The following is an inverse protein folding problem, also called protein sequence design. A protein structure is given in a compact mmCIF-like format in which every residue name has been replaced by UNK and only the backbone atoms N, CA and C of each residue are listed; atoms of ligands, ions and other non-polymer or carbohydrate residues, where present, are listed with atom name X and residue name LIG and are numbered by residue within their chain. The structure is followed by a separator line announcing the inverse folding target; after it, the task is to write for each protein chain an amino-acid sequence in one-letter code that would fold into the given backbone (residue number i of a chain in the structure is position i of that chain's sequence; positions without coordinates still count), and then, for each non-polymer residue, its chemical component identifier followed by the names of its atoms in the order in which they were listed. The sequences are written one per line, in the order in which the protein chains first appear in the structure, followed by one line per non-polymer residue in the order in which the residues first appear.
data_IF_503442854300
#
_entry.id   IF_503442854300
#
_cell.length_a   1.000
_cell.length_b   1.000
_cell.length_c   1.000
_cell.angle_alpha   90.00
_cell.angle_beta   90.00
_cell.angle_gamma   90.00
#
_symmetry.space_group_name_H-M   'P 1'
#
loop_
_entity.id
_entity.type
_entity.pdbx_description
1 polymer ?
#
# COMPACT_ATOMS: atom_id res chain seq x y z
N UNK A 1 18.64 -11.94 -1.44
CA UNK A 1 20.16 -11.21 -1.42
C UNK A 1 20.29 -10.63 -2.73
N UNK A 2 18.71 -9.59 -2.59
CA UNK A 2 18.62 -8.50 -3.72
C UNK A 2 18.28 -6.72 -3.17
N UNK A 3 18.72 -6.92 -2.03
CA UNK A 3 18.03 -5.50 -1.08
C UNK A 3 18.91 -4.52 -1.11
N UNK A 4 19.91 -4.55 -1.67
CA UNK A 4 21.02 -3.37 -1.82
C UNK A 4 21.02 -1.98 -2.60
N UNK A 5 20.10 -2.36 -3.95
CA UNK A 5 19.84 -1.55 -5.21
C UNK A 5 19.41 -0.07 -4.72
N UNK A 6 18.40 0.06 -3.92
CA UNK A 6 17.54 1.00 -3.83
C UNK A 6 17.74 2.51 -3.51
N UNK A 7 19.00 2.54 -2.53
CA UNK A 7 19.89 3.23 -2.02
C UNK A 7 20.76 4.49 -3.16
N UNK A 8 21.51 3.76 -4.21
CA UNK A 8 22.03 4.24 -5.10
C UNK A 8 21.33 4.93 -6.10
N UNK A 9 20.12 5.17 -5.66
CA UNK A 9 19.49 5.78 -7.00
C UNK A 9 19.20 7.12 -6.87
N UNK A 10 19.04 7.06 -5.41
CA UNK A 10 18.49 8.36 -5.16
C UNK A 10 19.99 9.54 -4.71
N UNK A 11 21.35 8.71 -4.71
CA UNK A 11 22.45 9.71 -3.96
C UNK A 11 22.96 10.17 -5.20
N UNK A 12 22.63 9.70 -6.78
CA UNK A 12 22.98 9.80 -8.12
C UNK A 12 21.89 10.75 -8.49
N UNK A 13 20.34 11.37 -8.25
CA UNK A 13 19.58 12.09 -8.68
C UNK A 13 20.18 13.55 -7.79
N UNK A 14 20.57 13.73 -6.61
CA UNK A 14 20.95 15.21 -6.03
C UNK A 14 22.33 15.55 -6.82
N UNK A 15 22.94 14.57 -7.01
CA UNK A 15 24.35 14.95 -8.10
C UNK A 15 24.38 15.54 -9.18
N UNK A 16 22.67 15.46 -9.86
CA UNK A 16 22.95 15.39 -11.39
C UNK A 16 22.53 16.96 -11.05
N UNK A 17 21.15 17.39 -9.81
CA UNK A 17 20.45 18.91 -9.76
C UNK A 17 22.12 19.21 -9.64
N UNK A 18 22.60 19.19 -8.46
CA UNK A 18 24.02 19.83 -8.09
C UNK A 18 24.84 20.59 -9.37
N UNK A 19 25.44 19.64 -10.33
CA UNK A 19 25.83 20.04 -11.71
C UNK A 19 25.04 20.77 -12.41
N UNK A 20 23.78 20.72 -12.76
CA UNK A 20 23.57 21.50 -13.69
C UNK A 20 23.37 22.80 -12.77
N UNK A 21 23.02 23.08 -11.91
CA UNK A 21 23.21 24.27 -11.10
C UNK A 21 24.64 25.40 -11.40
N UNK A 22 25.63 24.42 -11.39
CA UNK A 22 26.89 24.97 -11.48
C UNK A 22 27.45 25.14 -12.60
N UNK A 23 26.79 24.77 -13.53
CA UNK A 23 27.08 25.07 -15.26
C UNK A 23 26.52 26.28 -15.65
N UNK A 24 25.09 26.17 -15.04
CA UNK A 24 24.24 27.91 -15.70
C UNK A 24 24.67 28.71 -14.87
N UNK A 25 25.19 28.73 -13.68
CA UNK A 25 25.67 29.61 -13.34
C UNK A 25 27.29 30.53 -13.68
N UNK A 26 27.70 30.47 -14.93
CA UNK A 26 29.11 31.73 -14.94
C UNK A 26 28.54 33.27 -16.04
N UNK A 27 27.76 33.95 -15.64
CA UNK A 27 27.91 35.23 -15.97
C UNK A 27 27.23 36.38 -15.18
N UNK A 28 26.93 36.11 -14.35
CA UNK A 28 26.19 37.55 -13.47
C UNK A 28 27.29 37.91 -12.23
N UNK A 29 28.91 38.30 -12.85
CA UNK A 29 29.86 38.85 -11.83
C UNK A 29 30.68 39.63 -12.94
N UNK A 30 30.20 40.75 -13.63
CA UNK A 30 31.04 41.49 -13.65
C UNK A 30 30.53 42.91 -14.53
N UNK A 31 29.69 43.69 -13.49
CA UNK A 31 29.60 45.13 -13.84
C UNK A 31 29.34 45.76 -12.45
N UNK A 32 30.67 46.40 -12.11
CA UNK A 32 30.96 47.92 -11.03
C UNK A 32 32.62 47.81 -11.21
N UNK A 33 32.70 49.08 -11.98
CA UNK A 33 33.90 49.72 -12.03
C UNK A 33 33.69 50.86 -12.75
N UNK A 34 32.68 51.68 -12.13
CA UNK A 34 32.61 53.54 -12.40
C UNK A 34 33.64 54.20 -11.77
N UNK A 35 35.02 54.36 -12.05
CA UNK A 35 36.18 55.26 -12.04
C UNK A 35 35.70 56.64 -12.46
N UNK A 36 35.28 57.32 -11.88
CA UNK A 36 35.03 59.02 -11.81
C UNK A 36 36.51 59.35 -11.95
N UNK A 37 36.91 59.92 -13.11
CA UNK A 37 37.80 60.75 -13.08
C UNK A 37 37.36 62.30 -13.23
N UNK A 38 37.77 63.02 -12.12
CA UNK A 38 37.08 64.54 -12.36
C UNK A 38 38.96 65.17 -12.10
N UNK A 39 38.61 66.75 -12.59
CA UNK A 39 40.12 67.56 -12.74
C UNK A 39 41.58 67.08 -13.07
N UNK A 40 41.91 68.13 -13.69
CA UNK A 40 41.86 69.80 -14.12
C UNK A 40 41.90 70.55 -15.23
N UNK A 41 41.32 71.62 -15.02
CA UNK A 41 41.82 72.53 -16.60
C UNK A 41 43.22 73.31 -16.62
N UNK A 42 43.78 72.96 -17.51
CA UNK A 42 45.19 73.74 -17.69
C UNK A 42 44.88 74.86 -18.68
N UNK A 43 45.06 76.51 -18.27
CA UNK A 43 45.59 77.43 -19.08
C UNK A 43 46.30 77.80 -20.43
N UNK A 44 45.24 78.42 -20.99
CA UNK A 44 45.99 79.68 -21.84
C UNK A 44 47.24 79.19 -23.01
N UNK A 45 46.94 79.74 -23.73
CA UNK A 45 47.37 80.45 -25.63
C UNK A 45 46.67 81.58 -25.35
N UNK A 46 47.36 82.18 -25.42
CA UNK A 46 46.76 83.79 -26.45
C UNK A 46 47.62 83.72 -28.29
N UNK A 47 46.68 83.61 -28.48
CA UNK A 47 46.46 84.09 -29.88
C UNK A 47 45.68 84.87 -30.48
N UNK A 48 45.76 86.09 -30.83
CA UNK A 48 45.50 87.10 -31.76
C UNK A 48 45.11 86.82 -32.99
N UNK A 49 44.16 86.86 -33.46
CA UNK A 49 43.38 87.07 -35.14
C UNK A 49 41.70 87.94 -35.11
N UNK A 50 41.60 88.76 -36.61
CA UNK A 50 40.95 89.64 -36.46
C UNK A 50 39.53 89.76 -35.85
N UNK A 51 39.19 91.00 -35.84
CA UNK A 51 37.27 91.09 -35.12
C UNK A 51 37.09 90.84 -36.66
N UNK A 52 36.43 89.78 -36.77
CA UNK A 52 34.89 89.29 -37.83
C UNK A 52 34.34 89.65 -36.80
N UNK A 53 33.50 90.16 -37.06
CA UNK A 53 31.70 90.64 -36.25
C UNK A 53 31.42 89.49 -35.70
N UNK A 54 31.38 88.98 -34.61
CA UNK A 54 30.72 88.15 -33.82
C UNK A 54 29.58 87.87 -33.78
N UNK A 55 28.81 88.44 -34.84
CA UNK A 55 27.14 88.30 -34.78
C UNK A 55 27.22 87.31 -35.77
N UNK A 56 27.85 87.23 -36.62
CA UNK A 56 27.69 86.53 -38.35
C UNK A 56 27.95 84.50 -37.93
N UNK A 57 28.76 84.56 -36.90
CA UNK A 57 29.34 83.23 -36.09
C UNK A 57 28.66 83.02 -35.87
N UNK A 58 27.87 83.55 -34.28
CA UNK A 58 26.90 82.88 -33.31
C UNK A 58 25.53 82.57 -34.40
N UNK A 59 25.28 83.30 -35.16
CA UNK A 59 24.05 82.64 -35.96
C UNK A 59 24.11 81.26 -36.80
N UNK A 60 25.67 81.40 -37.19
CA UNK A 60 26.36 80.08 -37.80
C UNK A 60 26.39 78.92 -37.13
N UNK A 61 26.51 78.83 -36.07
CA UNK A 61 26.26 77.89 -34.89
C UNK A 61 25.40 77.49 -34.19
N UNK A 62 24.79 78.14 -34.18
CA UNK A 62 23.36 78.03 -33.31
C UNK A 62 22.49 76.76 -34.17
N UNK A 63 22.65 76.45 -35.33
CA UNK A 63 21.45 75.39 -36.07
C UNK A 63 22.64 74.20 -35.61
N UNK A 64 24.07 74.36 -35.35
CA UNK A 64 25.06 72.75 -35.11
C UNK A 64 24.35 72.42 -34.07
N UNK A 65 24.78 73.43 -32.98
CA UNK A 65 24.35 73.10 -31.51
C UNK A 65 23.07 72.17 -31.31
N UNK A 66 21.97 72.95 -31.75
CA UNK A 66 20.76 72.17 -31.72
C UNK A 66 20.56 70.72 -32.79
N UNK A 67 21.25 70.69 -33.52
CA UNK A 67 21.27 69.81 -34.15
C UNK A 67 22.47 68.59 -33.73
N UNK A 68 23.13 68.92 -32.60
CA UNK A 68 23.97 68.00 -31.20
C UNK A 68 23.09 67.76 -30.56
N UNK A 69 22.33 68.47 -30.17
CA UNK A 69 21.60 68.04 -28.84
C UNK A 69 20.46 67.13 -29.26
N UNK A 70 20.02 67.73 -30.27
CA UNK A 70 18.97 66.60 -30.90
C UNK A 70 19.38 64.90 -30.87
N UNK A 71 20.51 64.75 -31.77
CA UNK A 71 21.50 63.67 -32.04
C UNK A 71 21.63 62.53 -30.75
N UNK A 72 21.60 63.88 -29.48
CA UNK A 72 22.11 63.45 -28.16
C UNK A 72 20.93 62.36 -27.56
N UNK A 73 20.04 63.18 -27.61
CA UNK A 73 18.61 62.74 -27.05
C UNK A 73 17.79 61.35 -28.47
N UNK A 74 17.99 61.57 -29.36
CA UNK A 74 18.02 60.52 -30.06
C UNK A 74 18.76 59.22 -29.78
N UNK A 75 19.94 59.60 -29.45
CA UNK A 75 20.76 58.02 -29.10
C UNK A 75 20.80 57.81 -27.96
N UNK A 76 20.64 58.50 -26.77
CA UNK A 76 20.10 58.37 -25.62
C UNK A 76 18.61 57.12 -25.61
N UNK A 77 17.98 57.36 -26.40
CA UNK A 77 16.16 56.93 -26.54
C UNK A 77 16.56 55.55 -27.28
N UNK A 78 17.62 55.79 -28.03
CA UNK A 78 18.02 53.99 -28.42
C UNK A 78 18.79 53.13 -28.07
N UNK A 79 19.83 53.61 -27.06
CA UNK A 79 20.30 52.86 -25.76
C UNK A 79 19.26 52.64 -24.76
N UNK A 80 18.24 53.29 -24.48
CA UNK A 80 17.01 53.14 -23.71
C UNK A 80 16.56 51.39 -24.03
N UNK A 81 16.24 51.79 -25.53
CA UNK A 81 14.79 50.91 -25.91
C UNK A 81 16.02 49.45 -26.34
N UNK A 82 17.02 49.21 -26.34
CA UNK A 82 17.99 48.12 -26.82
C UNK A 82 18.11 47.71 -25.28
N UNK A 83 18.29 48.24 -24.21
CA UNK A 83 18.64 47.87 -23.01
C UNK A 83 17.50 47.13 -22.56
N UNK A 84 15.88 47.99 -22.68
CA UNK A 84 14.99 47.10 -22.92
C UNK A 84 14.37 45.99 -23.23
N UNK A 85 15.21 46.05 -24.90
CA UNK A 85 14.53 44.69 -25.58
C UNK A 85 15.60 43.76 -25.23
N UNK A 86 17.47 43.69 -24.93
CA UNK A 86 18.13 42.25 -24.10
C UNK A 86 17.38 42.64 -23.17
N UNK A 87 17.02 43.24 -21.88
CA UNK A 87 16.61 42.60 -20.68
C UNK A 87 15.06 41.77 -20.80
N UNK A 88 14.23 42.08 -21.79
CA UNK A 88 13.33 41.37 -22.73
C UNK A 88 13.60 39.80 -22.99
N UNK A 89 14.48 39.73 -23.51
CA UNK A 89 14.48 38.74 -24.37
C UNK A 89 15.84 37.91 -23.10
N UNK A 90 16.60 38.23 -22.54
CA UNK A 90 17.41 37.17 -21.54
C UNK A 90 15.98 37.16 -20.31
N UNK A 91 14.87 37.47 -19.90
CA UNK A 91 13.82 37.03 -19.27
C UNK A 91 13.03 35.74 -19.98
N UNK A 92 12.97 35.88 -21.81
CA UNK A 92 12.26 34.90 -22.40
C UNK A 92 13.19 33.66 -22.25
N UNK A 93 14.49 33.63 -22.46
CA UNK A 93 15.37 32.88 -21.98
C UNK A 93 15.42 32.27 -21.33
N UNK A 94 15.54 32.51 -19.74
CA UNK A 94 15.32 31.99 -18.69
C UNK A 94 14.02 31.14 -18.43
N UNK A 95 12.86 31.92 -18.69
CA UNK A 95 11.53 30.96 -18.58
C UNK A 95 11.72 29.71 -19.32
N UNK A 96 11.79 30.16 -20.37
CA UNK A 96 11.53 28.74 -21.48
C UNK A 96 12.86 27.71 -21.14
N UNK A 97 13.87 27.92 -20.21
CA UNK A 97 14.86 27.09 -20.28
C UNK A 97 14.21 26.41 -18.79
N UNK A 98 13.65 27.07 -17.85
CA UNK A 98 12.57 26.44 -16.62
C UNK A 98 12.06 25.67 -16.94
N UNK A 99 11.13 25.86 -18.04
CA UNK A 99 9.77 25.23 -18.69
C UNK A 99 10.37 23.60 -19.07
N UNK A 100 11.68 23.76 -20.16
CA UNK A 100 12.51 22.76 -20.50
C UNK A 100 12.70 21.67 -19.02
N UNK A 101 13.44 22.32 -18.19
CA UNK A 101 13.58 21.30 -17.22
C UNK A 101 12.41 20.50 -16.66
N UNK A 102 11.49 21.36 -15.92
CA UNK A 102 10.36 20.58 -15.69
C UNK A 102 9.65 19.60 -16.86
N UNK A 103 9.58 19.96 -18.07
CA UNK A 103 9.42 18.87 -18.92
C UNK A 103 9.66 18.34 -19.01
N UNK A 104 11.31 17.65 -18.96
CA UNK A 104 11.94 16.61 -19.23
C UNK A 104 11.88 16.10 -17.57
N UNK A 105 11.62 16.78 -16.32
CA UNK A 105 11.37 16.12 -15.12
C UNK A 105 10.37 15.06 -15.06
N UNK A 106 9.27 15.96 -16.12
CA UNK A 106 8.23 14.87 -15.93
C UNK A 106 8.32 13.72 -16.87
N UNK A 107 8.92 14.37 -17.77
CA UNK A 107 9.38 13.07 -18.90
C UNK A 107 9.75 11.20 -18.19
N UNK A 108 11.02 12.55 -17.48
CA UNK A 108 11.25 10.95 -16.26
C UNK A 108 10.53 10.09 -15.61
N UNK A 109 9.68 11.01 -14.83
CA UNK A 109 8.70 10.77 -13.86
C UNK A 109 8.23 10.08 -14.40
N UNK A 110 7.54 9.79 -15.84
CA UNK A 110 6.75 9.16 -16.30
C UNK A 110 7.08 8.09 -16.86
N UNK A 111 8.36 7.91 -17.44
CA UNK A 111 9.42 6.92 -18.00
C UNK A 111 9.73 6.12 -16.71
N UNK A 112 9.58 6.31 -14.83
CA UNK A 112 10.40 5.58 -14.70
C UNK A 112 9.14 4.70 -13.96
N UNK A 113 7.76 5.76 -14.36
CA UNK A 113 6.68 5.02 -13.82
C UNK A 113 5.96 3.94 -14.73
N UNK A 114 6.60 3.97 -15.89
CA UNK A 114 6.24 2.96 -16.87
C UNK A 114 6.88 1.92 -16.76
N UNK A 115 8.11 2.15 -16.26
CA UNK A 115 9.09 0.85 -16.13
C UNK A 115 8.88 -0.07 -15.19
N UNK A 116 8.54 0.49 -13.91
CA UNK A 116 7.77 -0.09 -12.59
C UNK A 116 6.19 -0.62 -12.69
N UNK A 117 5.56 0.04 -13.64
CA UNK A 117 4.97 -1.19 -14.24
C UNK A 117 4.58 -2.43 -14.97
N UNK A 118 5.68 -2.16 -15.97
CA UNK A 118 5.86 -3.09 -16.80
C UNK A 118 6.76 -4.34 -15.90
N UNK A 119 7.41 -3.79 -15.15
CA UNK A 119 7.50 -5.25 -13.77
C UNK A 119 6.99 -5.53 -13.62
N UNK A 120 6.13 -5.20 -12.70
CA UNK A 120 4.83 -5.59 -12.17
C UNK A 120 3.88 -6.54 -12.88
N UNK A 121 3.99 -6.17 -14.08
CA UNK A 121 3.34 -6.88 -15.43
C UNK A 121 3.70 -8.40 -15.93
N UNK A 122 4.94 -8.27 -15.22
CA UNK A 122 5.88 -9.38 -15.79
C UNK A 122 6.12 -10.17 -14.96
N UNK A 123 5.92 -9.53 -13.70
CA UNK A 123 5.87 -10.49 -12.35
C UNK A 123 4.58 -11.44 -12.24
N UNK A 124 3.12 -10.65 -12.72
CA UNK A 124 1.90 -10.94 -12.81
C UNK A 124 1.62 -12.21 -13.46
N UNK A 125 3.00 -12.15 -15.08
CA UNK A 125 2.40 -12.69 -16.47
C UNK A 125 3.05 -14.38 -15.82
N UNK A 126 4.66 -14.19 -14.88
CA UNK A 126 4.94 -15.43 -14.66
C UNK A 126 4.10 -15.62 -13.59
N UNK A 127 3.50 -15.15 -12.61
CA UNK A 127 2.45 -15.67 -11.70
C UNK A 127 1.56 -16.59 -12.10
N UNK A 128 1.39 -16.22 -13.32
CA UNK A 128 -0.23 -16.49 -14.12
C UNK A 128 0.60 -18.01 -14.89
N UNK A 129 1.85 -17.92 -15.54
CA UNK A 129 2.44 -19.46 -15.91
C UNK A 129 2.49 -20.27 -15.17
N UNK A 130 3.24 -19.97 -13.62
CA UNK A 130 3.31 -21.11 -12.92
C UNK A 130 2.14 -21.81 -12.01
N UNK A 131 0.67 -20.71 -12.01
CA UNK A 131 -0.51 -21.01 -11.76
C UNK A 131 -1.06 -22.27 -12.95
N UNK A 132 -0.70 -21.93 -14.36
CA UNK A 132 -0.99 -22.67 -14.98
C UNK A 132 -0.94 -23.96 -15.20
N UNK A 133 0.63 -24.47 -14.66
CA UNK A 133 1.34 -25.18 -14.43
C UNK A 133 0.89 -26.33 -13.38
N UNK A 134 0.85 -25.07 -12.15
CA UNK A 134 -0.20 -26.49 -10.82
C UNK A 134 -1.74 -26.83 -11.66
N UNK A 135 -2.10 -26.09 -12.11
CA UNK A 135 -3.79 -26.47 -12.71
C UNK A 135 -3.42 -27.38 -13.41
N UNK A 136 -2.48 -27.51 -14.47
CA UNK A 136 -2.57 -29.10 -15.73
C UNK A 136 -1.94 -29.72 -14.47
N UNK A 137 -1.03 -29.90 -13.63
CA UNK A 137 -1.02 -31.07 -12.62
C UNK A 137 -1.98 -31.56 -11.70
N UNK A 138 -2.70 -30.40 -11.01
CA UNK A 138 -3.97 -30.84 -10.46
C UNK A 138 -4.96 -31.43 -11.38
N UNK A 139 -5.05 -31.58 -12.26
CA UNK A 139 -6.28 -31.80 -13.65
C UNK A 139 -5.47 -33.48 -13.96
N UNK A 140 -4.29 -33.51 -14.13
CA UNK A 140 -3.54 -35.14 -14.29
C UNK A 140 -3.72 -36.06 -13.25
N UNK A 141 -3.82 -34.93 -11.47
CA UNK A 141 -3.30 -36.18 -10.89
C UNK A 141 -5.04 -36.76 -10.23
N UNK A 142 -5.78 -35.81 -10.57
CA UNK A 142 -7.15 -35.53 -10.02
C UNK A 142 -7.87 -37.17 -10.70
N UNK A 143 -7.98 -37.55 -12.09
CA UNK A 143 -8.18 -39.07 -12.08
C UNK A 143 -7.86 -40.03 -11.59
N UNK A 144 -6.46 -40.07 -11.23
CA UNK A 144 -5.57 -41.01 -10.82
C UNK A 144 -6.19 -41.32 -9.03
N UNK A 145 -6.17 -39.84 -8.40
CA UNK A 145 -6.61 -39.84 -7.07
C UNK A 145 -8.24 -40.53 -7.37
N UNK A 146 -9.65 -39.87 -8.01
CA UNK A 146 -10.49 -41.05 -8.32
C UNK A 146 -10.46 -41.80 -8.06
N UNK A 147 -9.57 -42.56 -9.19
CA UNK A 147 -9.48 -44.20 -9.18
C UNK A 147 -8.92 -44.89 -8.04
N UNK A 148 -7.66 -44.25 -6.91
CA UNK A 148 -7.40 -45.01 -6.10
C UNK A 148 -8.83 -45.13 -4.74
N UNK A 149 -9.18 -43.80 -4.25
CA UNK A 149 -10.12 -44.09 -3.66
C UNK A 149 -11.78 -44.66 -3.94
N UNK A 150 -12.20 -45.02 -5.64
CA UNK A 150 -12.92 -46.24 -5.86
C UNK A 150 -12.48 -47.66 -5.66
N UNK A 151 -11.31 -48.10 -5.64
CA UNK A 151 -10.52 -48.66 -5.42
C UNK A 151 -10.15 -49.20 -4.02
N UNK A 152 -10.10 -48.25 -3.18
CA UNK A 152 -10.38 -48.37 -1.39
C UNK A 152 -11.95 -48.39 -0.97
N UNK A 153 -12.65 -48.24 -1.89
CA UNK A 153 -14.12 -48.07 -1.04
C UNK A 153 -14.41 -49.63 -1.50
N UNK A 154 -14.43 -50.23 -3.17
CA UNK A 154 -14.49 -52.01 -3.28
C UNK A 154 -13.88 -52.69 -2.15
N UNK A 155 -12.38 -52.18 -1.72
CA UNK A 155 -12.11 -53.29 -0.98
C UNK A 155 -12.72 -53.28 0.97
N UNK A 156 -13.03 -51.85 0.60
CA UNK A 156 -13.56 -51.59 2.22
C UNK A 156 -14.92 -52.29 1.90
N UNK A 157 -15.63 -52.14 0.94
CA UNK A 157 -17.32 -52.92 1.39
C UNK A 157 -16.50 -54.52 1.17
N UNK A 158 -15.64 -54.90 0.38
CA UNK A 158 -15.48 -56.63 0.45
C UNK A 158 -14.89 -56.73 2.03
N UNK A 159 -13.86 -56.56 3.07
CA UNK A 159 -14.00 -56.62 3.98
C UNK A 159 -15.17 -56.57 4.84
N UNK A 160 -15.82 -55.38 4.75
CA UNK A 160 -16.84 -55.30 5.55
C UNK A 160 -17.79 -56.63 5.15
N UNK A 161 -17.73 -57.01 4.15
CA UNK A 161 -19.12 -58.12 3.65
C UNK A 161 -18.45 -59.59 4.39
N UNK A 162 -16.94 -60.08 4.16
CA UNK A 162 -16.30 -60.85 5.18
C UNK A 162 -16.18 -60.50 6.69
N UNK A 163 -16.41 -59.36 7.19
CA UNK A 163 -16.79 -59.35 8.98
C UNK A 163 -18.26 -60.35 9.13
N UNK A 164 -19.49 -59.46 8.12
CA UNK A 164 -20.96 -59.79 8.62
C UNK A 164 -20.87 -61.23 8.13
N UNK A 165 -20.04 -61.99 7.25
CA UNK A 165 -20.20 -63.62 6.99
C UNK A 165 -19.77 -64.25 8.35
N UNK A 166 -18.39 -63.36 8.94
CA UNK A 166 -18.34 -64.56 10.10
C UNK A 166 -19.06 -64.22 11.37
N UNK A 167 -19.88 -63.13 11.63
CA UNK A 167 -20.83 -62.77 12.59
C UNK A 167 -22.34 -63.35 12.70
N UNK A 168 -22.49 -63.84 11.42
CA UNK A 168 -23.60 -64.27 10.73
C UNK A 168 -23.62 -65.29 12.25
N UNK A 169 -22.74 -66.36 12.00
CA UNK A 169 -22.84 -67.75 12.92
C UNK A 169 -22.64 -67.33 14.38
N UNK A 170 -22.18 -66.11 14.74
CA UNK A 170 -22.47 -65.79 16.53
C UNK A 170 -23.76 -65.51 16.97
N UNK A 171 -24.39 -64.73 15.90
CA UNK A 171 -25.85 -63.84 15.68
C UNK A 171 -26.94 -65.16 16.44
N UNK A 172 -26.56 -66.25 15.44
CA UNK A 172 -27.67 -67.34 15.34
C UNK A 172 -27.14 -68.59 16.83
N UNK A 173 -26.29 -68.13 17.57
CA UNK A 173 -25.76 -68.83 18.37
C UNK A 173 -26.14 -68.61 19.86
N UNK A 174 -26.84 -67.31 19.71
CA UNK A 174 -27.03 -66.21 20.52
C UNK A 174 -28.84 -66.48 21.31
N UNK A 175 -29.52 -66.93 19.95
CA UNK A 175 -30.91 -66.36 20.59
C UNK A 175 -31.71 -67.53 21.53
N UNK A 176 -31.04 -68.43 21.85
CA UNK A 176 -31.48 -69.32 22.84
C UNK A 176 -31.00 -69.17 24.29
N UNK A 177 -30.77 -68.21 25.00
CA UNK A 177 -30.83 -67.81 26.35
C UNK A 177 -30.87 -66.80 27.12
N UNK A 178 -31.54 -66.85 27.60
CA UNK A 178 -31.78 -65.19 29.28
C UNK A 178 -32.24 -64.03 28.73
N UNK A 179 -33.77 -64.11 29.24
CA UNK A 179 -34.59 -63.09 29.70
C UNK A 179 -33.51 -62.02 30.31
N UNK A 180 -34.15 -60.72 29.68
CA UNK A 180 -34.43 -59.53 30.98
C UNK A 180 -33.42 -59.08 31.77
N UNK A 181 -32.78 -57.65 31.57
CA UNK A 181 -33.22 -57.03 32.65
C UNK A 181 -33.37 -55.55 32.58
N UNK A 182 -34.59 -55.18 32.43
CA UNK A 182 -34.72 -53.42 33.06
C UNK A 182 -33.40 -53.17 33.69
N UNK A 183 -32.85 -51.90 33.28
CA UNK A 183 -32.14 -50.82 34.08
C UNK A 183 -32.79 -49.44 33.52
N UNK A 184 -33.70 -48.72 34.03
CA UNK A 184 -33.36 -47.50 34.76
C UNK A 184 -32.63 -47.04 34.89
N UNK A 185 -32.10 -45.75 34.49
CA UNK A 185 -31.94 -44.42 34.77
C UNK A 185 -31.72 -43.05 33.96
N UNK A 186 -32.48 -42.27 33.55
CA UNK A 186 -32.48 -41.11 33.53
C UNK A 186 -31.32 -40.49 34.31
N UNK A 187 -30.06 -39.94 33.59
CA UNK A 187 -29.54 -39.15 34.08
C UNK A 187 -29.96 -37.71 33.96
N UNK A 188 -29.99 -37.01 35.05
CA UNK A 188 -30.84 -35.80 34.77
C UNK A 188 -29.37 -34.27 34.43
N UNK A 189 -30.02 -34.20 33.53
CA UNK A 189 -29.28 -32.95 32.70
C UNK A 189 -28.72 -31.90 33.32
N UNK A 190 -28.10 -32.19 34.14
CA UNK A 190 -27.72 -31.05 35.00
C UNK A 190 -27.66 -29.73 34.08
N UNK A 191 -28.57 -28.99 34.47
CA UNK A 191 -28.17 -27.07 34.00
C UNK A 191 -26.68 -26.82 34.31
N UNK A 192 -26.14 -26.89 33.05
CA UNK A 192 -24.18 -26.05 32.98
C UNK A 192 -25.33 -24.60 32.64
N UNK A 193 -25.52 -23.83 34.12
CA UNK A 193 -25.54 -22.95 34.13
C UNK A 193 -24.17 -22.44 33.87
N UNK A 194 -24.07 -22.05 32.32
CA UNK A 194 -23.17 -21.56 31.18
C UNK A 194 -22.80 -19.98 32.01
N UNK A 195 -22.14 -20.12 32.94
CA UNK A 195 -21.65 -19.08 33.32
C UNK A 195 -21.13 -17.83 32.49
N UNK A 196 -22.24 -17.11 31.94
CA UNK A 196 -21.90 -16.36 31.18
C UNK A 196 -21.60 -14.91 32.08
N UNK A 197 -20.40 -15.14 31.83
CA UNK A 197 -19.20 -14.32 32.63
C UNK A 197 -19.60 -13.02 31.67
N UNK A 198 -20.26 -12.00 31.61
CA UNK A 198 -20.02 -10.83 30.56
C UNK A 198 -19.04 -9.89 30.77
N UNK A 199 -18.38 -10.62 29.63
CA UNK A 199 -17.16 -10.10 29.08
C UNK A 199 -17.01 -8.54 29.31
N UNK A 200 -16.85 -8.09 29.99
CA UNK A 200 -16.69 -6.29 30.11
C UNK A 200 -15.69 -5.91 29.62
N UNK A 201 -15.81 -5.79 28.26
CA UNK A 201 -14.95 -5.20 27.44
C UNK A 201 -14.13 -3.63 28.23
N UNK A 202 -13.08 -3.66 28.14
CA UNK A 202 -11.88 -2.42 28.61
C UNK A 202 -12.61 -1.36 27.63
N UNK A 203 -12.32 -0.13 28.41
CA UNK A 203 -13.07 1.19 27.35
C UNK A 203 -12.07 0.97 25.74
N UNK A 204 -10.42 0.18 25.93
CA UNK A 204 -9.99 0.83 24.81
C UNK A 204 -10.23 -0.37 23.74
N UNK A 205 -10.91 -1.72 24.23
CA UNK A 205 -10.60 -2.59 23.23
C UNK A 205 -12.59 -2.36 22.37
N UNK A 206 -13.33 -1.68 23.50
CA UNK A 206 -14.88 -1.00 23.24
C UNK A 206 -14.66 -0.21 21.83
N UNK A 207 -13.57 1.00 22.38
CA UNK A 207 -13.34 2.01 20.93
C UNK A 207 -12.81 1.21 19.71
N UNK A 208 -12.01 0.55 20.11
CA UNK A 208 -11.32 -0.12 18.52
C UNK A 208 -12.48 -0.92 17.89
N UNK A 209 -13.74 -1.98 18.25
CA UNK A 209 -14.98 -2.40 17.92
C UNK A 209 -15.59 -1.08 17.04
N UNK A 210 -15.99 -0.41 18.16
CA UNK A 210 -17.01 1.13 17.60
C UNK A 210 -16.20 1.82 16.26
N UNK A 211 -14.71 1.63 15.89
CA UNK A 211 -14.28 2.21 15.20
C UNK A 211 -14.27 1.07 14.19
N UNK A 212 -13.77 -0.16 13.82
CA UNK A 212 -13.94 -0.96 12.90
C UNK A 212 -15.11 -0.89 12.48
N UNK A 213 -16.32 -1.02 12.92
CA UNK A 213 -17.43 -1.51 12.37
C UNK A 213 -18.01 -0.10 12.04
N UNK A 214 -17.73 1.11 12.38
CA UNK A 214 -17.75 2.27 11.30
C UNK A 214 -17.44 2.29 10.01
N UNK A 215 -16.19 1.30 10.15
CA UNK A 215 -15.26 1.46 8.93
C UNK A 215 -15.92 0.54 8.13
N UNK A 216 -17.17 -0.56 8.31
CA UNK A 216 -17.38 -1.56 7.24
C UNK A 216 -17.99 -0.74 6.17
N UNK A 217 -18.73 -0.41 6.22
CA UNK A 217 -19.65 0.52 4.93
C UNK A 217 -19.37 1.90 4.75
N UNK A 218 -18.01 2.92 6.00
CA UNK A 218 -17.92 4.17 5.42
C UNK A 218 -16.38 3.44 4.86
N UNK A 219 -15.94 4.07 3.31
CA UNK A 219 -14.02 4.03 3.29
C UNK A 219 -13.44 5.08 4.04
N UNK A 220 -14.40 6.35 4.19
CA UNK A 220 -13.22 7.36 4.96
C UNK A 220 -13.33 7.36 6.67
N UNK A 221 -14.13 6.56 7.15
CA UNK A 221 -13.90 5.70 8.58
C UNK A 221 -13.43 4.55 8.73
N UNK A 222 -13.41 3.57 7.35
CA UNK A 222 -12.07 2.59 7.51
C UNK A 222 -10.76 3.06 7.18
N UNK A 223 -10.59 4.23 6.84
CA UNK A 223 -9.25 4.59 6.52
C UNK A 223 -8.16 5.39 7.70
N UNK A 224 -9.30 6.01 8.54
CA UNK A 224 -9.21 6.30 9.69
C UNK A 224 -8.77 5.26 10.66
N UNK A 225 -9.63 4.39 10.35
CA UNK A 225 -9.14 2.77 11.54
C UNK A 225 -7.74 3.14 10.76
N UNK A 226 -7.38 2.20 9.78
CA UNK A 226 -6.32 1.68 9.25
C UNK A 226 -5.31 2.44 9.40
N UNK A 227 -5.49 4.04 9.55
CA UNK A 227 -4.37 5.31 10.18
C UNK A 227 -4.07 4.94 11.36
N UNK A 228 -5.10 4.89 12.42
CA UNK A 228 -4.92 4.70 13.51
C UNK A 228 -3.76 3.85 13.86
N UNK A 229 -3.95 2.46 13.27
CA UNK A 229 -3.54 1.45 13.90
C UNK A 229 -2.50 0.86 12.79
N UNK A 230 -1.54 1.93 11.82
CA UNK A 230 -0.68 2.00 10.75
C UNK A 230 -0.05 0.59 10.58
N UNK A 231 0.51 -0.06 11.88
CA UNK A 231 1.10 -1.33 11.71
C UNK A 231 0.21 -2.39 12.17
N UNK A 232 -0.64 -2.54 11.12
CA UNK A 232 -1.68 -3.62 11.18
C UNK A 232 -1.14 -4.55 10.35
N UNK A 233 -0.33 -5.77 11.43
CA UNK A 233 -0.38 -7.05 11.23
C UNK A 233 -1.57 -7.78 10.06
N UNK A 234 -1.42 -8.08 8.42
CA UNK A 234 -2.06 -8.94 8.35
C UNK A 234 -1.69 -10.18 8.31
N UNK A 235 -2.76 -11.29 8.81
CA UNK A 235 -2.42 -12.27 9.53
C UNK A 235 -3.20 -13.29 8.07
N UNK A 236 -2.27 -14.27 8.19
CA UNK A 236 -3.16 -15.38 7.11
C UNK A 236 -2.63 -17.03 7.59
N UNK A 237 -3.48 -17.62 7.15
CA UNK A 237 -3.57 -19.11 7.62
C UNK A 237 -2.54 -19.61 6.61
N UNK A 238 -1.19 -20.23 7.17
CA UNK A 238 -0.46 -20.82 5.99
C UNK A 238 -0.67 -22.03 5.42
N UNK A 239 -1.32 -22.87 7.08
CA UNK A 239 -1.51 -24.32 5.99
C UNK A 239 -2.92 -24.61 6.13
N UNK A 240 -3.77 -23.44 4.85
CA UNK A 240 -5.03 -23.24 4.99
C UNK A 240 -5.44 -24.66 3.85
N UNK A 241 -4.43 -24.58 3.06
CA UNK A 241 -4.87 -26.37 1.85
C UNK A 241 -4.57 -27.71 2.29
N UNK A 242 -3.57 -27.61 3.61
CA UNK A 242 -3.69 -29.08 4.64
C UNK A 242 -4.95 -29.26 5.51
N UNK A 243 -5.64 -28.24 6.03
CA UNK A 243 -6.72 -27.89 6.55
C UNK A 243 -8.25 -28.49 5.56
N UNK A 244 -7.68 -28.20 4.12
CA UNK A 244 -8.80 -28.15 3.33
C UNK A 244 -8.76 -29.73 2.81
N UNK A 245 -7.99 -30.80 2.94
CA UNK A 245 -7.87 -31.86 3.18
C UNK A 245 -8.29 -32.65 4.68
N UNK A 246 -7.90 -32.21 5.30
CA UNK A 246 -8.08 -33.07 7.14
C UNK A 246 -8.33 -30.98 8.08
N UNK A 247 -9.49 -31.23 8.12
CA UNK A 247 -9.89 -29.67 9.02
C UNK A 247 -9.80 -30.24 10.73
N UNK A 248 -9.41 -31.23 11.16
CA UNK A 248 -8.79 -31.29 12.47
C UNK A 248 -7.14 -30.78 12.73
N UNK A 249 -6.53 -30.60 11.43
CA UNK A 249 -4.89 -30.01 11.63
C UNK A 249 -5.33 -28.43 11.97
N UNK A 250 -4.89 -28.64 13.26
CA UNK A 250 -4.50 -27.18 14.11
C UNK A 250 -3.98 -25.94 13.35
N UNK A 251 -4.75 -24.49 12.66
CA UNK A 251 -4.06 -23.72 12.30
C UNK A 251 -3.38 -22.78 12.55
N UNK A 252 -2.29 -23.02 11.56
CA UNK A 252 -0.69 -22.03 11.69
C UNK A 252 -1.01 -20.96 11.13
N UNK A 253 -1.03 -19.74 11.83
CA UNK A 253 -1.19 -18.18 11.49
C UNK A 253 0.13 -17.41 11.56
N UNK A 254 0.06 -16.81 10.18
CA UNK A 254 1.61 -16.10 9.98
C UNK A 254 1.13 -14.79 9.44
N UNK A 255 2.56 -13.96 9.87
CA UNK A 255 2.04 -12.28 9.12
C UNK A 255 2.51 -12.39 7.47
N UNK A 256 1.75 -12.11 6.53
CA UNK A 256 1.65 -11.83 5.40
C UNK A 256 2.10 -10.60 4.71
N UNK A 257 2.77 -10.19 3.67
CA UNK A 257 3.07 -8.62 3.44
C UNK A 257 2.19 -8.38 2.60
N UNK A 258 1.20 -8.99 1.87
CA UNK A 258 0.44 -8.65 0.78
C UNK A 258 -1.13 -8.74 0.89
N UNK A 259 -1.61 -9.94 1.42
CA UNK A 259 -3.37 -10.05 1.71
C UNK A 259 -3.07 -11.16 3.24
N UNK A 260 -3.71 -10.92 3.59
CA UNK A 260 -4.43 -11.74 4.81
C UNK A 260 -6.29 -11.44 5.37
N UNK A 261 -6.41 -12.37 5.68
CA UNK A 261 -7.85 -12.68 5.91
C UNK A 261 -8.38 -11.97 7.56
N UNK A 262 -7.36 -11.68 8.55
CA UNK A 262 -7.26 -11.08 9.69
C UNK A 262 -5.84 -9.90 9.21
N UNK A 263 -6.26 -8.78 10.45
CA UNK A 263 -5.59 -7.93 10.26
C UNK A 263 -5.52 -7.98 12.25
N UNK A 264 -4.08 -7.78 12.84
CA UNK A 264 -3.45 -7.65 14.01
C UNK A 264 -3.40 -6.17 14.52
N UNK A 265 -4.03 -5.76 15.18
CA UNK A 265 -4.03 -4.16 16.04
C UNK A 265 -3.06 -4.36 17.20
N UNK A 266 -2.44 -3.42 17.42
CA UNK A 266 -1.68 -3.17 18.50
C UNK A 266 -2.19 -2.06 19.59
N UNK A 267 -3.21 -2.85 20.74
CA UNK A 267 -3.83 -1.76 21.73
C UNK A 267 -2.82 -1.51 22.79
N UNK A 268 -2.40 0.15 22.65
CA UNK A 268 -1.07 0.52 23.48
C UNK A 268 -1.39 0.40 24.85
N UNK A 269 -2.71 1.07 25.22
CA UNK A 269 -3.21 0.94 26.38
C UNK A 269 -3.15 -0.65 27.10
N UNK A 270 -3.44 -1.67 26.72
CA UNK A 270 -3.86 -2.85 27.61
C UNK A 270 -2.35 -4.08 27.04
N UNK A 271 -1.49 -3.12 26.08
CA UNK A 271 -0.02 -3.77 25.34
C UNK A 271 -0.75 -5.34 24.75
N UNK A 272 -1.63 -5.63 24.06
CA UNK A 272 -1.62 -7.18 23.25
C UNK A 272 -2.02 -6.61 22.06
N UNK A 273 -1.71 -7.37 21.46
CA UNK A 273 -2.49 -8.06 19.98
C UNK A 273 -4.09 -8.10 19.91
N UNK A 274 -4.95 -7.22 19.41
CA UNK A 274 -5.95 -7.93 19.16
C UNK A 274 -6.02 -8.09 17.60
N UNK A 275 -7.23 -9.22 17.29
CA UNK A 275 -6.99 -9.44 16.04
C UNK A 275 -8.97 -9.77 15.71
N UNK A 276 -9.10 -8.68 14.33
CA UNK A 276 -10.06 -8.72 13.91
C UNK A 276 -9.93 -9.13 12.49
N UNK A 277 -11.15 -9.59 11.61
CA UNK A 277 -10.87 -9.43 10.15
C UNK A 277 -10.60 -8.71 9.38
N UNK A 278 -10.24 -8.91 8.03
CA UNK A 278 -9.78 -8.07 7.28
C UNK A 278 -11.02 -6.85 6.86
N UNK A 279 -11.14 -5.84 6.57
CA UNK A 279 -12.08 -5.17 5.60
C UNK A 279 -12.26 -5.66 4.71
N UNK A 280 -13.80 -5.81 3.45
CA UNK A 280 -14.16 -6.46 2.69
C UNK A 280 -13.47 -8.00 2.58
N UNK A 281 -13.19 -8.49 3.39
CA UNK A 281 -13.31 -9.66 3.47
C UNK A 281 -15.01 -10.69 3.43
N UNK A 282 -15.22 -11.53 2.35
CA UNK A 282 -16.41 -12.41 2.40
C UNK A 282 -16.22 -13.77 3.16
N UNK A 283 -17.05 -13.60 4.15
CA UNK A 283 -16.85 -14.87 5.09
C UNK A 283 -17.99 -16.26 3.87
N UNK A 284 -17.13 -16.82 3.36
CA UNK A 284 -17.90 -18.10 2.48
C UNK A 284 -17.29 -19.35 2.91
N UNK A 285 -17.74 -20.36 3.33
CA UNK A 285 -17.47 -21.70 3.50
C UNK A 285 -16.00 -22.40 3.84
N UNK A 286 -15.34 -21.97 2.47
CA UNK A 286 -14.04 -22.10 2.90
C UNK A 286 -13.16 -21.47 3.76
N UNK A 287 -12.77 -20.55 3.88
CA UNK A 287 -12.61 -19.44 4.70
C UNK A 287 -12.93 -19.85 6.33
N UNK A 288 -14.48 -20.16 6.45
CA UNK A 288 -15.32 -20.26 7.40
C UNK A 288 -14.14 -21.53 8.67
N UNK A 289 -14.41 -22.50 6.88
CA UNK A 289 -13.26 -23.91 7.69
C UNK A 289 -12.01 -23.57 7.35
N UNK A 290 -11.58 -23.52 6.32
CA UNK A 290 -9.95 -23.81 5.88
C UNK A 290 -9.37 -22.62 6.22
N UNK A 291 -9.82 -21.32 6.12
CA UNK A 291 -9.69 -20.15 6.72
C UNK A 291 -9.83 -20.08 7.99
N UNK A 292 -9.94 -20.84 9.17
CA UNK A 292 -10.10 -21.02 10.21
C UNK A 292 -10.34 -20.14 11.29
N UNK A 293 -11.43 -19.12 10.52
CA UNK A 293 -12.64 -18.31 11.33
C UNK A 293 -13.36 -18.98 12.04
N UNK A 294 -13.74 -20.07 12.32
CA UNK A 294 -13.99 -21.08 13.08
C UNK A 294 -13.37 -20.96 14.70
N UNK A 295 -12.04 -21.20 14.10
CA UNK A 295 -11.19 -20.99 15.34
C UNK A 295 -10.54 -19.99 15.97
N UNK A 296 -10.89 -18.65 14.96
CA UNK A 296 -10.26 -17.47 15.67
C UNK A 296 -11.96 -16.64 16.27
N UNK A 297 -13.18 -16.72 16.16
CA UNK A 297 -14.02 -16.59 15.77
C UNK A 297 -15.37 -17.18 16.71
N UNK A 298 -16.11 -16.91 17.53
CA UNK A 298 -17.32 -17.72 17.94
C UNK A 298 -18.32 -17.16 17.15
N UNK A 299 -18.78 -17.89 16.03
CA UNK A 299 -20.18 -17.36 15.25
C UNK A 299 -21.09 -17.90 15.32
N UNK A 300 -21.00 -18.79 16.96
CA UNK A 300 -22.44 -19.69 17.10
C UNK A 300 -23.79 -19.00 17.27
N UNK A 301 -24.18 -17.92 16.98
CA UNK A 301 -25.57 -18.11 16.55
C UNK A 301 -25.48 -17.82 14.87
N UNK A 302 -24.76 -18.65 13.97
CA UNK A 302 -24.81 -18.90 12.81
C UNK A 302 -24.39 -19.93 12.34
N UNK A 303 -25.14 -20.98 11.71
CA UNK A 303 -25.27 -22.47 11.42
C UNK A 303 -24.28 -22.24 10.20
N UNK A 304 -23.05 -22.57 9.40
CA UNK A 304 -22.60 -22.44 8.14
C UNK A 304 -23.02 -23.92 7.60
N UNK A 305 -24.66 -24.65 7.83
CA UNK A 305 -24.85 -25.93 7.05
C UNK A 305 -24.93 -25.65 5.88
N UNK A 306 -25.29 -24.53 5.52
CA UNK A 306 -25.33 -24.31 3.82
C UNK A 306 -23.96 -23.86 3.40
N UNK A 307 -23.46 -24.65 2.62
CA UNK A 307 -22.46 -24.04 1.62
C UNK A 307 -22.22 -23.13 0.22
N UNK A 308 -23.01 -22.99 0.60
CA UNK A 308 -23.68 -21.02 -0.35
C UNK A 308 -23.57 -19.70 0.32
N UNK A 309 -23.58 -20.51 1.50
CA UNK A 309 -23.91 -19.14 2.52
C UNK A 309 -22.60 -18.24 2.41
N UNK A 310 -23.06 -16.70 2.27
CA UNK A 310 -22.39 -16.11 1.98
C UNK A 310 -22.61 -14.70 2.93
N UNK A 311 -21.34 -14.57 3.86
CA UNK A 311 -21.46 -13.02 4.60
C UNK A 311 -20.69 -11.95 3.99
N UNK A 312 -21.32 -10.94 4.15
CA UNK A 312 -20.19 -9.94 3.46
C UNK A 312 -20.12 -8.76 4.69
N UNK A 313 -20.88 -8.79 5.63
CA UNK A 313 -21.15 -7.77 6.52
C UNK A 313 -20.69 -8.63 7.84
N UNK A 314 -19.44 -7.79 8.88
CA UNK A 314 -18.98 -8.72 9.44
C UNK A 314 -18.97 -8.14 11.14
N UNK A 315 -19.55 -8.00 11.88
CA UNK A 315 -19.79 -6.56 13.07
C UNK A 315 -18.07 -7.58 13.90
N UNK A 316 -17.68 -6.53 14.48
CA UNK A 316 -16.90 -7.30 15.75
C UNK A 316 -17.44 -6.77 16.49
N UNK A 317 -18.27 -8.00 17.51
CA UNK A 317 -18.60 -7.63 19.18
C UNK A 317 -17.17 -7.81 20.02
N UNK A 318 -16.33 -8.30 19.68
CA UNK A 318 -15.12 -8.60 20.93
C UNK A 318 -13.86 -9.41 19.73
N UNK A 319 -13.11 -8.40 19.91
CA UNK A 319 -11.60 -9.34 18.67
C UNK A 319 -10.78 -10.52 19.67
N UNK A 320 -10.81 -11.31 18.95
CA UNK A 320 -9.60 -12.13 19.07
C UNK A 320 -8.41 -11.93 19.56
N UNK A 321 -7.83 -12.37 20.47
CA UNK A 321 -6.44 -11.91 21.18
C UNK A 321 -5.22 -12.51 21.11
N UNK A 322 -4.15 -12.50 20.27
CA UNK A 322 -2.72 -13.47 19.84
C UNK A 322 -1.99 -12.66 20.18
N UNK A 323 -0.73 -13.94 20.50
CA UNK A 323 0.44 -13.24 20.95
C UNK A 323 1.00 -13.60 19.99
N UNK A 324 2.47 -12.67 19.42
CA UNK A 324 3.22 -13.13 18.41
C UNK A 324 4.42 -13.87 19.18
N UNK A 325 4.87 -15.16 17.90
CA UNK A 325 6.05 -15.47 18.27
C UNK A 325 7.32 -15.56 17.45
N UNK A 326 8.00 -13.93 17.76
CA UNK A 326 8.62 -13.56 16.78
C UNK A 326 10.13 -14.33 16.29
N UNK A 327 10.64 -15.51 17.22
CA UNK A 327 11.07 -16.18 16.82
C UNK A 327 10.82 -16.73 15.32
N UNK A 328 9.68 -17.10 15.50
CA UNK A 328 8.83 -18.35 14.60
C UNK A 328 8.03 -17.81 13.53
N UNK A 329 8.11 -15.91 13.55
CA UNK A 329 7.40 -15.33 12.45
C UNK A 329 5.59 -15.91 12.69
N UNK A 330 5.16 -16.56 13.45
CA UNK A 330 3.92 -16.99 13.86
C UNK A 330 2.98 -16.32 14.85
N UNK A 331 1.86 -16.68 15.04
CA UNK A 331 1.06 -15.92 15.89
C UNK A 331 0.63 -17.36 16.41
N UNK A 332 -0.40 -17.06 17.87
CA UNK A 332 -0.88 -17.93 18.87
C UNK A 332 -2.31 -17.53 19.22
N UNK A 333 -3.23 -18.03 18.75
CA UNK A 333 -4.22 -17.41 19.12
C UNK A 333 -4.77 -17.68 21.05
N UNK A 334 -4.57 -16.84 21.80
CA UNK A 334 -5.04 -17.03 23.15
C UNK A 334 -6.56 -16.87 23.45
N UNK A 335 -7.15 -15.98 22.81
CA UNK A 335 -8.74 -16.06 23.16
C UNK A 335 -9.63 -16.21 21.66
N UNK A 336 -10.53 -16.46 21.61
CA UNK A 336 -11.73 -16.57 20.88
C UNK A 336 -12.34 -15.30 20.67
N UNK A 337 -12.28 -14.06 19.51
CA UNK A 337 -13.20 -13.30 19.46
C UNK A 337 -14.55 -13.88 19.40
N UNK A 338 -15.52 -12.92 18.89
CA UNK A 338 -16.75 -12.91 19.01
C UNK A 338 -17.36 -11.99 17.55
N UNK A 339 -18.44 -12.47 16.21
CA UNK A 339 -18.54 -11.81 15.42
C UNK A 339 -20.05 -11.92 15.35
N UNK A 340 -21.16 -10.60 15.00
CA UNK A 340 -22.06 -10.61 14.40
C UNK A 340 -21.95 -11.03 13.00
N UNK A 341 -22.73 -12.00 12.60
CA UNK A 341 -22.57 -11.69 10.88
C UNK A 341 -24.20 -11.47 10.09
N UNK A 342 -23.99 -11.08 9.44
CA UNK A 342 -24.71 -10.55 8.34
C UNK A 342 -25.12 -11.20 6.77
N UNK A 343 -26.41 -11.56 6.57
CA UNK A 343 -26.71 -12.26 5.12
C UNK A 343 -26.84 -11.10 4.50
N UNK A 344 -26.48 -10.75 2.74
CA UNK A 344 -27.02 -10.37 2.28
C UNK A 344 -27.86 -10.47 1.39
#
# INVERSE_FOLDING_TARGET
MQDIKIGYVHQNFWSGILVCLIVVCPFMTSAEGQGDMQSDPQESQKQSTPQVTQKDIHDSIAPLIRGQKTLKTKASTLIEAQETLTTRTTRYIVILGILLVLILSAFTWLFLRYRHLDSQVNDIREGVGTFSNVNSSLRQDLPDIRNRIQKLEIQNQKSTQEILNLLKPIADKSTNEVSSPSHKKLVPSAQIEENTRKFELTPAIADLCDRYNAGIQDKNKRNEFLQRYHNSYKIHVENATDRRVNQQIDPVFKTHHAAGDFLGCYVEEEKLYTVVPAYQLRIVHENFHYGAFVDVFDCSEHEFDDPDSCYEVVRVIKPAIFEPDDAKETWTLKEKGRLELQTV
#
